data_IF_232742620257
#
_entry.id   IF_232742620257
#
_cell.length_a   1.000
_cell.length_b   1.000
_cell.length_c   1.000
_cell.angle_alpha   90.00
_cell.angle_beta   90.00
_cell.angle_gamma   90.00
#
_symmetry.space_group_name_H-M   'P 1'
#
loop_
_entity.id
_entity.type
_entity.pdbx_description
1 polymer ?
#
# COMPACT_ATOMS: atom_id res chain seq x y z
N UNK A 1 -5.72 25.04 21.74
CA UNK A 1 -4.83 23.79 21.30
C UNK A 1 -4.18 23.07 22.58
N UNK A 2 -5.54 22.65 23.26
CA UNK A 2 -5.25 21.36 24.77
C UNK A 2 -4.35 20.15 24.48
N UNK A 3 -3.37 19.85 24.73
CA UNK A 3 -2.32 18.78 24.83
C UNK A 3 -3.85 17.90 25.23
N UNK A 4 -3.85 16.82 24.30
CA UNK A 4 -4.52 15.46 25.18
C UNK A 4 -3.31 14.36 25.95
N UNK A 5 -3.58 14.62 27.44
CA UNK A 5 -2.25 13.65 28.13
C UNK A 5 -2.61 12.12 27.28
N UNK A 6 -1.48 11.70 27.12
CA UNK A 6 -1.48 10.34 26.82
C UNK A 6 -2.50 9.50 28.16
N UNK A 7 -3.78 9.00 27.79
CA UNK A 7 -3.89 8.15 28.70
C UNK A 7 -3.60 6.92 28.95
N UNK A 8 -2.07 6.34 27.98
CA UNK A 8 -1.60 5.20 28.31
C UNK A 8 -0.36 5.32 28.93
N UNK A 9 0.08 6.27 29.38
CA UNK A 9 2.03 5.79 29.94
C UNK A 9 1.81 5.51 31.34
N UNK A 10 2.37 4.67 32.02
CA UNK A 10 2.82 3.68 32.62
C UNK A 10 3.12 4.33 33.57
N UNK A 11 2.41 3.97 35.00
CA UNK A 11 2.26 4.89 36.59
C UNK A 11 3.07 3.83 37.10
N UNK A 12 4.49 3.80 37.44
CA UNK A 12 5.22 3.33 38.14
C UNK A 12 4.36 4.00 39.95
N UNK A 13 3.88 3.56 40.22
CA UNK A 13 3.40 3.70 41.53
C UNK A 13 4.03 2.65 42.75
N UNK A 14 4.54 2.75 44.02
CA UNK A 14 5.45 2.23 45.21
C UNK A 14 4.90 1.23 44.81
N UNK A 15 3.33 0.69 45.17
CA UNK A 15 3.22 -0.92 44.91
C UNK A 15 3.68 -1.81 43.63
N UNK A 16 3.71 -0.90 42.59
CA UNK A 16 3.89 -1.58 41.38
C UNK A 16 5.36 -1.63 40.86
N UNK A 17 6.39 -0.84 41.73
CA UNK A 17 7.27 -1.37 41.55
C UNK A 17 7.84 -2.26 42.61
N UNK A 18 7.08 -2.29 44.12
CA UNK A 18 7.33 -3.57 44.66
C UNK A 18 6.77 -4.91 44.60
N UNK A 19 5.61 -4.64 43.20
CA UNK A 19 5.65 -6.29 42.56
C UNK A 19 6.60 -6.74 41.71
N UNK A 20 6.83 -5.50 40.53
CA UNK A 20 8.03 -5.96 39.74
C UNK A 20 9.50 -6.67 40.57
N UNK A 21 9.92 -6.05 41.74
CA UNK A 21 11.15 -6.22 42.45
C UNK A 21 10.61 -7.89 42.59
N UNK A 22 9.69 -8.23 43.57
CA UNK A 22 8.93 -9.36 44.05
C UNK A 22 9.20 -10.66 42.89
N UNK A 23 8.64 -9.79 41.48
CA UNK A 23 8.64 -10.88 40.12
C UNK A 23 9.99 -11.35 39.59
N UNK A 24 10.81 -10.08 39.61
CA UNK A 24 12.11 -10.28 38.86
C UNK A 24 12.94 -11.54 40.55
N UNK A 25 12.40 -11.39 41.31
CA UNK A 25 13.07 -12.42 42.22
C UNK A 25 12.64 -13.38 42.35
N UNK A 26 11.45 -13.65 41.47
CA UNK A 26 11.20 -15.23 41.20
C UNK A 26 10.04 -15.82 41.98
N UNK A 27 9.26 -14.60 42.75
CA UNK A 27 8.27 -15.09 43.63
C UNK A 27 7.13 -15.01 42.88
N UNK A 28 5.96 -16.09 42.57
CA UNK A 28 5.02 -16.14 42.55
C UNK A 28 3.92 -15.18 42.48
N UNK A 29 3.58 -15.04 41.11
CA UNK A 29 1.63 -14.09 41.69
C UNK A 29 0.74 -14.06 42.56
N UNK A 30 0.89 -15.38 42.70
CA UNK A 30 -0.38 -15.81 43.94
C UNK A 30 0.44 -15.15 45.09
N UNK A 31 1.83 -15.49 45.38
CA UNK A 31 2.19 -15.07 46.51
C UNK A 31 2.72 -14.08 46.68
N UNK A 32 2.86 -13.07 45.79
CA UNK A 32 2.81 -11.84 46.07
C UNK A 32 1.46 -11.13 46.34
N UNK A 33 0.32 -11.75 45.80
CA UNK A 33 -0.97 -11.30 46.01
C UNK A 33 -1.23 -11.53 47.74
N UNK A 34 -1.20 -13.06 47.74
CA UNK A 34 -1.61 -12.75 49.52
C UNK A 34 -0.35 -11.80 50.36
N UNK A 35 0.57 -11.80 50.40
CA UNK A 35 1.87 -10.74 50.88
C UNK A 35 1.58 -9.25 51.18
N UNK A 36 0.96 -8.90 50.13
CA UNK A 36 0.26 -7.48 50.04
C UNK A 36 -1.10 -7.77 50.06
N UNK A 37 -1.41 -8.19 50.68
CA UNK A 37 -3.15 -8.47 51.32
C UNK A 37 -4.28 -8.54 50.13
N UNK A 38 -4.27 -8.46 49.18
CA UNK A 38 -5.07 -8.94 48.07
C UNK A 38 -5.76 -10.48 48.17
N UNK A 39 -6.96 -10.71 47.85
CA UNK A 39 -8.08 -11.40 47.62
C UNK A 39 -6.91 -12.77 47.39
N UNK A 40 -7.24 -12.31 45.53
CA UNK A 40 -6.21 -13.08 44.60
C UNK A 40 -5.47 -12.16 43.71
N UNK A 41 -4.45 -12.98 43.03
CA UNK A 41 -3.88 -12.72 42.03
C UNK A 41 -4.68 -11.50 41.17
N UNK A 42 -5.66 -12.00 40.99
CA UNK A 42 -6.79 -11.34 39.89
C UNK A 42 -6.98 -9.59 40.43
N UNK A 43 -7.13 -9.54 41.72
CA UNK A 43 -7.43 -8.32 42.01
C UNK A 43 -5.75 -7.59 42.02
N UNK A 44 -4.85 -8.28 42.30
CA UNK A 44 -3.40 -7.19 42.08
C UNK A 44 -3.56 -6.74 40.49
N UNK A 45 -4.24 -7.76 39.33
CA UNK A 45 -4.18 -7.60 37.88
C UNK A 45 -4.74 -6.44 37.63
N UNK A 46 -6.03 -6.34 38.79
CA UNK A 46 -7.05 -5.12 38.21
C UNK A 46 -6.25 -3.92 38.77
N UNK A 47 -5.82 -3.97 39.68
CA UNK A 47 -4.70 -2.68 40.49
C UNK A 47 -3.50 -2.15 39.28
N UNK A 48 -2.52 -3.19 39.00
CA UNK A 48 -1.70 -3.25 37.84
C UNK A 48 -1.62 -2.83 36.80
N UNK A 49 -3.10 -3.02 35.89
CA UNK A 49 -3.69 -2.59 35.25
C UNK A 49 -4.44 -1.42 34.87
N UNK A 50 -4.88 -0.97 35.96
CA UNK A 50 -5.32 0.32 36.19
C UNK A 50 -4.41 1.27 36.06
N UNK A 51 -2.86 0.84 36.11
CA UNK A 51 -1.65 1.62 36.02
C UNK A 51 -0.74 1.52 34.81
N UNK A 52 -1.58 0.90 33.79
CA UNK A 52 -1.43 0.60 32.45
C UNK A 52 -0.24 -0.42 32.37
N UNK A 53 -0.36 -1.39 33.06
CA UNK A 53 0.39 -2.49 32.56
C UNK A 53 -0.46 -3.48 32.61
N UNK A 54 0.22 -4.96 31.90
CA UNK A 54 -0.34 -5.86 31.68
C UNK A 54 0.25 -7.06 31.75
N UNK A 55 -0.23 -8.10 32.30
CA UNK A 55 0.60 -9.96 32.68
C UNK A 55 1.29 -10.31 31.52
N UNK A 56 2.45 -10.34 30.92
CA UNK A 56 3.11 -11.45 30.15
C UNK A 56 3.15 -12.77 30.26
N UNK A 57 2.24 -13.63 29.89
CA UNK A 57 2.59 -15.54 30.13
C UNK A 57 3.70 -15.35 29.73
N UNK A 58 4.40 -14.93 29.07
CA UNK A 58 5.69 -15.83 28.34
C UNK A 58 6.90 -15.40 28.74
N UNK A 59 6.99 -14.03 29.70
CA UNK A 59 7.77 -13.14 30.61
C UNK A 59 7.63 -13.55 31.86
N UNK A 60 6.66 -13.95 32.35
CA UNK A 60 6.10 -14.21 33.58
C UNK A 60 6.08 -12.96 34.21
N UNK A 61 5.75 -11.71 33.73
CA UNK A 61 5.84 -10.58 34.39
C UNK A 61 5.13 -9.59 33.41
N UNK A 62 4.77 -8.28 34.52
CA UNK A 62 3.83 -7.39 33.72
C UNK A 62 4.79 -6.31 32.96
N UNK A 63 4.46 -5.91 31.98
CA UNK A 63 4.89 -4.73 30.96
C UNK A 63 3.97 -3.69 30.61
N UNK A 64 4.63 -2.62 30.52
CA UNK A 64 3.86 -1.19 30.12
C UNK A 64 2.76 -2.03 28.42
N UNK A 65 1.46 -1.31 28.86
CA UNK A 65 0.89 -1.61 27.55
C UNK A 65 1.00 -0.72 26.53
N UNK A 66 1.75 0.31 26.79
CA UNK A 66 2.14 1.40 25.48
C UNK A 66 3.35 0.38 24.52
N UNK A 67 4.04 -0.68 25.31
CA UNK A 67 5.19 -1.34 24.45
C UNK A 67 3.92 -2.66 23.78
N UNK A 68 2.63 -2.78 23.98
CA UNK A 68 2.35 -3.44 22.86
C UNK A 68 1.73 -3.26 21.83
N UNK A 69 1.70 -1.68 21.25
CA UNK A 69 1.50 -0.93 19.85
C UNK A 69 3.00 -0.88 19.36
N UNK A 70 4.16 -0.74 19.89
CA UNK A 70 5.64 -0.78 19.63
C UNK A 70 5.51 -2.10 19.14
N UNK A 71 5.84 -3.18 20.21
CA UNK A 71 5.83 -4.30 19.57
C UNK A 71 4.91 -4.97 18.28
N UNK A 72 3.60 -4.55 18.22
CA UNK A 72 3.03 -4.44 17.09
C UNK A 72 3.51 -4.63 15.37
N UNK A 73 4.44 -3.87 15.61
CA UNK A 73 5.38 -3.26 14.01
C UNK A 73 6.34 -4.36 14.11
N UNK A 74 6.48 -5.19 14.75
CA UNK A 74 7.81 -6.23 14.56
C UNK A 74 7.05 -7.34 14.48
N UNK A 75 6.01 -7.86 14.78
CA UNK A 75 6.35 -9.11 14.72
C UNK A 75 5.42 -8.98 13.25
N UNK A 76 5.93 -9.24 11.69
CA UNK A 76 5.20 -9.62 10.87
C UNK A 76 4.27 -10.57 11.09
N UNK A 77 2.97 -10.01 11.22
CA UNK A 77 2.23 -10.90 11.32
C UNK A 77 2.21 -12.57 10.29
N UNK A 78 2.63 -13.25 10.97
CA UNK A 78 2.02 -14.89 10.44
C UNK A 78 0.89 -15.17 9.53
N UNK A 79 0.56 -14.40 8.98
CA UNK A 79 -0.89 -14.64 8.40
C UNK A 79 -0.62 -15.69 7.71
N UNK A 80 -1.79 -17.23 8.25
CA UNK A 80 -2.48 -17.87 7.54
C UNK A 80 -2.20 -18.54 5.58
N UNK A 81 -1.60 -16.48 5.11
CA UNK A 81 -2.09 -16.57 3.64
C UNK A 81 -0.90 -17.72 2.62
N UNK A 82 -1.30 -18.08 1.89
CA UNK A 82 -0.75 -18.52 0.76
C UNK A 82 0.92 -17.79 0.74
N UNK A 83 0.74 -16.67 0.73
CA UNK A 83 2.33 -16.11 0.38
C UNK A 83 3.15 -16.02 1.68
N UNK A 84 2.28 -15.87 2.97
CA UNK A 84 3.71 -15.93 4.06
C UNK A 84 3.94 -17.59 4.37
N UNK A 85 3.12 -18.86 3.46
CA UNK A 85 3.41 -19.81 3.61
C UNK A 85 4.70 -20.40 2.78
N UNK A 86 4.58 -19.80 1.62
CA UNK A 86 5.90 -19.42 0.20
C UNK A 86 7.24 -18.89 1.10
N UNK A 87 7.07 -17.56 1.35
CA UNK A 87 7.97 -16.97 2.55
C UNK A 87 9.05 -17.87 2.88
N UNK A 88 7.95 -18.53 4.29
CA UNK A 88 8.41 -19.51 5.05
C UNK A 88 9.06 -21.41 5.01
N UNK A 89 8.28 -21.34 3.44
CA UNK A 89 9.01 -22.04 3.23
C UNK A 89 10.30 -22.24 2.39
N UNK A 90 10.41 -21.05 1.49
CA UNK A 90 11.75 -20.36 0.96
C UNK A 90 13.27 -20.24 2.35
N UNK A 91 12.73 -20.13 3.05
CA UNK A 91 13.30 -19.42 4.68
C UNK A 91 14.23 -20.73 5.03
N UNK A 92 13.71 -21.95 4.83
CA UNK A 92 14.48 -23.22 4.92
C UNK A 92 15.68 -23.58 3.73
N UNK A 93 16.57 -23.91 4.24
CA UNK A 93 18.13 -24.35 3.51
C UNK A 93 17.04 -25.49 2.61
N UNK A 94 17.67 -25.10 0.95
CA UNK A 94 17.42 -26.11 0.13
C UNK A 94 16.55 -26.30 -0.29
N UNK A 95 15.54 -24.91 -0.31
CA UNK A 95 14.38 -25.11 -1.17
C UNK A 95 14.45 -25.02 -2.25
N UNK A 96 13.60 -26.20 -3.41
CA UNK A 96 13.41 -25.90 -4.62
C UNK A 96 12.22 -25.15 -4.99
N UNK A 97 12.33 -24.37 -5.72
CA UNK A 97 10.97 -23.51 -6.33
C UNK A 97 9.70 -24.40 -7.02
N UNK A 98 10.14 -25.00 -7.85
CA UNK A 98 9.15 -26.19 -8.41
C UNK A 98 8.50 -27.22 -7.18
N UNK A 99 9.50 -28.05 -6.52
CA UNK A 99 8.91 -28.67 -5.33
C UNK A 99 7.57 -27.41 -4.25
N UNK A 100 8.26 -26.33 -3.90
CA UNK A 100 7.38 -25.67 -3.49
C UNK A 100 6.03 -25.17 -3.78
N UNK A 101 6.23 -25.04 -5.11
CA UNK A 101 5.03 -24.50 -6.26
C UNK A 101 4.13 -25.69 -6.15
N UNK A 102 4.61 -27.25 -6.52
CA UNK A 102 3.41 -28.32 -6.06
C UNK A 102 3.45 -28.30 -5.20
N UNK A 103 3.80 -28.61 -3.95
CA UNK A 103 3.10 -28.30 -2.57
C UNK A 103 1.78 -27.56 -2.42
N UNK A 104 2.14 -26.26 -2.76
CA UNK A 104 1.61 -24.82 -2.34
C UNK A 104 0.21 -25.38 -3.21
N UNK A 105 0.24 -26.27 -4.85
CA UNK A 105 -1.09 -26.14 -5.92
C UNK A 105 -1.04 -25.47 -6.55
N UNK A 106 -0.21 -24.75 -6.99
CA UNK A 106 0.70 -24.15 -8.10
C UNK A 106 0.53 -24.69 -9.25
N UNK A 107 0.53 -24.69 -10.72
CA UNK A 107 0.93 -25.23 -11.88
C UNK A 107 2.50 -25.49 -11.97
N UNK A 108 2.83 -24.23 -11.58
CA UNK A 108 4.51 -24.20 -11.86
C UNK A 108 4.88 -22.79 -11.45
N UNK A 109 6.60 -22.90 -10.88
CA UNK A 109 7.13 -22.14 -10.29
C UNK A 109 6.61 -20.60 -10.88
N UNK A 110 6.68 -20.34 -12.21
CA UNK A 110 6.66 -19.48 -13.07
C UNK A 110 4.60 -19.01 -12.32
N UNK A 111 4.09 -19.66 -12.02
CA UNK A 111 2.92 -18.78 -11.72
C UNK A 111 3.10 -18.53 -10.07
N UNK A 112 3.42 -20.02 -9.30
CA UNK A 112 3.79 -18.99 -7.98
C UNK A 112 4.07 -17.65 -7.86
N UNK A 113 5.43 -16.89 -9.20
CA UNK A 113 6.21 -16.37 -8.99
C UNK A 113 5.24 -14.86 -9.59
N UNK A 114 4.28 -15.11 -10.59
CA UNK A 114 3.09 -14.16 -10.72
C UNK A 114 2.28 -13.95 -9.63
N UNK A 115 1.78 -14.85 -8.75
CA UNK A 115 0.97 -15.41 -7.45
C UNK A 115 1.60 -14.13 -6.58
N UNK A 116 3.02 -14.22 -6.33
CA UNK A 116 3.67 -13.41 -5.33
C UNK A 116 4.07 -11.75 -5.83
N UNK A 117 3.70 -11.52 -7.45
CA UNK A 117 4.55 -10.39 -7.59
C UNK A 117 2.88 -9.70 -7.28
N UNK A 118 1.63 -10.34 -8.15
CA UNK A 118 0.47 -9.57 -7.94
C UNK A 118 0.14 -9.41 -5.99
N UNK A 119 0.80 -9.82 -4.93
CA UNK A 119 0.44 -9.81 -3.90
C UNK A 119 1.76 -8.72 -3.27
N UNK A 120 2.19 -8.49 -4.35
CA UNK A 120 3.17 -6.87 -3.61
C UNK A 120 4.67 -7.83 -3.22
N UNK A 121 5.08 -8.79 -3.80
CA UNK A 121 6.47 -9.26 -3.16
C UNK A 121 7.32 -9.61 -4.86
N UNK A 122 8.16 -9.13 -4.42
CA UNK A 122 9.58 -9.78 -5.51
C UNK A 122 10.41 -10.71 -4.81
N UNK A 123 11.33 -11.49 -5.75
CA UNK A 123 12.40 -12.25 -5.80
C UNK A 123 13.35 -11.40 -5.53
N UNK A 124 14.30 -11.73 -4.34
CA UNK A 124 15.17 -11.30 -4.29
C UNK A 124 16.31 -12.61 -4.31
N UNK A 125 17.11 -12.73 -5.02
CA UNK A 125 18.18 -13.70 -5.21
C UNK A 125 19.45 -13.32 -4.22
N UNK A 126 19.84 -11.99 -3.30
CA UNK A 126 20.55 -12.60 -2.26
C UNK A 126 20.00 -13.39 -1.39
N UNK A 127 18.79 -12.81 -0.98
CA UNK A 127 17.93 -13.09 -0.08
C UNK A 127 17.80 -14.79 -0.26
N UNK A 128 17.44 -15.13 -1.51
CA UNK A 128 16.94 -16.65 -1.94
C UNK A 128 15.08 -16.25 -1.36
N UNK A 129 14.66 -15.10 -1.48
CA UNK A 129 13.38 -15.56 -0.71
C UNK A 129 12.51 -14.23 -1.16
N UNK A 130 11.34 -13.86 -1.05
CA UNK A 130 10.77 -12.87 -1.39
C UNK A 130 10.44 -11.37 -0.76
N UNK A 131 10.59 -10.54 -1.21
CA UNK A 131 10.69 -9.30 -0.58
C UNK A 131 9.52 -8.31 -0.82
N UNK A 132 9.20 -7.66 0.00
CA UNK A 132 7.89 -6.96 0.04
C UNK A 132 8.24 -5.35 -1.17
N UNK A 133 7.44 -4.75 -1.78
CA UNK A 133 7.48 -3.92 -3.29
C UNK A 133 6.71 -3.13 -2.53
N UNK A 134 7.75 -1.98 -2.66
CA UNK A 134 6.82 -0.58 -1.75
C UNK A 134 6.89 0.07 -2.95
N UNK A 135 5.56 1.22 -3.45
CA UNK A 135 5.20 1.56 -4.52
C UNK A 135 4.46 1.27 -5.73
N UNK A 136 4.05 2.06 -6.48
CA UNK A 136 3.03 1.49 -7.46
C UNK A 136 3.83 0.08 -8.38
N UNK A 137 2.76 -0.99 -8.23
CA UNK A 137 3.50 -2.06 -9.29
C UNK A 137 2.67 -2.05 -10.56
N UNK A 138 3.67 -2.10 -11.37
CA UNK A 138 4.10 -1.80 -13.01
C UNK A 138 3.65 -3.95 -12.79
N UNK A 139 2.52 -4.22 -13.43
CA UNK A 139 2.57 -5.41 -14.06
C UNK A 139 3.46 -5.52 -15.26
N UNK A 140 4.36 -6.58 -15.52
CA UNK A 140 5.25 -6.78 -16.44
C UNK A 140 4.60 -7.68 -17.85
N UNK A 141 3.62 -6.61 -18.43
CA UNK A 141 4.44 -6.23 -19.82
C UNK A 141 4.59 -7.76 -20.53
N UNK A 142 3.62 -8.34 -20.37
CA UNK A 142 3.99 -9.57 -21.39
C UNK A 142 2.80 -9.68 -22.84
N UNK A 143 2.03 -9.13 -22.51
CA UNK A 143 1.39 -8.85 -24.08
C UNK A 143 1.50 -7.25 -24.75
N UNK A 144 2.29 -6.49 -24.48
CA UNK A 144 2.65 -5.17 -24.86
C UNK A 144 3.82 -5.48 -25.71
N UNK A 145 4.06 -6.40 -26.47
CA UNK A 145 4.74 -6.74 -27.68
C UNK A 145 3.63 -6.69 -28.88
N UNK A 146 2.81 -6.63 -29.15
CA UNK A 146 1.67 -5.99 -30.13
C UNK A 146 1.59 -4.46 -30.00
N UNK A 147 2.17 -3.70 -29.57
CA UNK A 147 1.67 -2.05 -29.66
C UNK A 147 2.83 -1.40 -29.37
N UNK A 148 4.36 -1.85 -29.73
CA UNK A 148 5.40 -1.03 -30.50
C UNK A 148 5.86 -1.73 -31.83
N UNK A 149 4.83 -1.82 -32.92
CA UNK A 149 4.07 -2.10 -34.14
C UNK A 149 4.09 -1.12 -34.81
N UNK A 150 2.91 -0.35 -34.09
CA UNK A 150 1.91 0.60 -34.42
C UNK A 150 2.50 1.99 -34.10
N UNK A 151 3.89 2.12 -33.57
CA UNK A 151 4.37 3.71 -33.16
C UNK A 151 5.87 3.73 -34.17
N UNK A 152 5.89 2.73 -34.89
CA UNK A 152 7.10 2.96 -35.71
C UNK A 152 6.59 3.06 -37.19
N UNK A 153 5.18 2.81 -37.54
CA UNK A 153 4.35 3.32 -38.56
C UNK A 153 4.03 4.87 -38.86
N UNK A 154 4.02 5.94 -37.47
CA UNK A 154 3.97 6.93 -37.66
C UNK A 154 5.35 7.57 -37.56
N UNK A 155 6.06 7.24 -37.98
CA UNK A 155 7.35 8.20 -37.78
C UNK A 155 8.06 8.73 -38.64
N UNK A 156 7.50 8.26 -39.87
CA UNK A 156 8.08 8.00 -41.74
C UNK A 156 7.13 8.87 -42.80
N UNK A 157 5.76 9.94 -41.48
CA UNK A 157 5.18 10.78 -42.43
C UNK A 157 5.55 12.06 -41.90
N UNK A 158 6.75 12.74 -41.32
CA UNK A 158 6.91 13.55 -40.93
C UNK A 158 8.14 14.75 -42.06
N UNK A 159 8.33 13.44 -43.01
CA UNK A 159 9.37 14.24 -44.08
C UNK A 159 7.91 14.89 -45.48
N UNK A 160 6.51 14.73 -45.34
CA UNK A 160 5.81 14.92 -46.44
C UNK A 160 4.75 16.26 -46.14
N UNK A 161 5.27 16.72 -45.18
CA UNK A 161 4.05 17.87 -44.45
C UNK A 161 5.17 19.24 -44.96
N UNK A 162 6.45 19.21 -44.88
CA UNK A 162 7.26 20.17 -45.53
C UNK A 162 7.29 20.90 -46.50
N UNK A 163 6.63 20.34 -47.64
CA UNK A 163 6.81 20.34 -49.14
C UNK A 163 5.42 20.95 -49.63
N UNK A 164 4.43 21.03 -48.40
CA UNK A 164 2.95 21.76 -49.21
C UNK A 164 2.92 23.09 -48.40
N UNK A 165 3.88 23.78 -47.66
CA UNK A 165 4.27 25.10 -47.04
C UNK A 165 4.85 25.71 -48.01
N UNK A 166 5.32 25.83 -49.19
CA UNK A 166 6.15 26.23 -49.77
C UNK A 166 5.16 26.95 -51.06
N UNK A 167 4.26 26.48 -51.47
CA UNK A 167 3.56 27.10 -52.57
C UNK A 167 2.01 28.17 -52.25
N UNK A 168 1.88 28.42 -51.07
CA UNK A 168 0.59 29.56 -50.96
C UNK A 168 0.80 30.71 -51.02
N UNK A 169 2.43 31.59 -51.36
CA UNK A 169 2.32 32.86 -51.46
C UNK A 169 1.16 33.35 -52.34
N UNK A 170 -0.43 33.43 -52.05
CA UNK A 170 -1.43 34.30 -53.15
C UNK A 170 -2.31 34.21 -52.23
N UNK A 171 -2.48 34.56 -51.28
CA UNK A 171 -4.01 35.32 -50.50
C UNK A 171 -3.84 36.11 -49.66
N UNK A 172 -3.33 37.71 -49.76
CA UNK A 172 -3.03 38.54 -48.40
C UNK A 172 -4.42 38.73 -47.66
N UNK A 173 -5.21 37.99 -47.57
CA UNK A 173 -6.48 38.24 -47.19
C UNK A 173 -7.26 37.41 -46.19
N UNK A 174 -6.49 36.15 -46.27
CA UNK A 174 -6.77 34.62 -45.30
C UNK A 174 -5.81 34.99 -44.11
N UNK A 175 -4.60 35.38 -44.45
CA UNK A 175 -3.49 35.44 -43.54
C UNK A 175 -3.03 36.22 -42.24
N UNK A 176 -4.45 37.52 -42.59
CA UNK A 176 -4.61 38.44 -41.55
C UNK A 176 -5.83 37.59 -40.54
N UNK A 177 -6.50 36.77 -40.53
CA UNK A 177 -7.76 36.40 -39.82
C UNK A 177 -6.80 35.00 -39.02
N UNK A 178 -5.86 34.53 -39.75
CA UNK A 178 -5.20 33.56 -38.63
C UNK A 178 -4.26 33.41 -37.91
N UNK A 179 -3.56 35.00 -38.18
CA UNK A 179 -2.72 35.87 -37.41
C UNK A 179 -2.94 35.63 -35.96
N UNK A 180 -4.16 36.51 -35.95
CA UNK A 180 -5.16 36.70 -34.69
C UNK A 180 -5.21 35.39 -33.47
N UNK A 181 -5.01 33.99 -34.19
CA UNK A 181 -4.97 32.85 -33.53
C UNK A 181 -3.60 32.27 -33.11
N UNK A 182 -2.85 33.34 -34.13
CA UNK A 182 -1.21 32.71 -33.35
C UNK A 182 -1.04 32.69 -31.91
N UNK A 183 -1.59 33.88 -31.15
CA UNK A 183 -1.37 33.90 -29.57
C UNK A 183 -2.20 32.83 -28.91
N UNK A 184 -3.43 32.43 -29.66
CA UNK A 184 -4.05 30.67 -28.66
C UNK A 184 -3.10 29.46 -29.30
N UNK A 185 -2.76 29.70 -30.32
CA UNK A 185 -2.01 28.41 -31.00
C UNK A 185 -0.99 28.22 -29.88
N UNK A 186 -0.05 29.25 -29.91
CA UNK A 186 0.81 28.91 -28.81
C UNK A 186 0.27 28.64 -27.44
N UNK A 187 -0.75 29.19 -26.99
CA UNK A 187 -1.52 29.09 -25.58
C UNK A 187 -1.82 27.32 -25.54
N UNK A 188 -2.42 26.98 -26.48
CA UNK A 188 -2.66 25.35 -26.78
C UNK A 188 -1.82 24.48 -27.05
N UNK A 189 -0.59 24.94 -27.39
CA UNK A 189 0.99 24.44 -28.13
C UNK A 189 1.75 24.11 -26.74
N UNK A 190 1.74 25.23 -26.10
CA UNK A 190 2.12 25.09 -24.26
C UNK A 190 1.80 24.48 -23.41
N UNK A 191 0.06 24.48 -23.69
CA UNK A 191 -0.49 23.17 -22.71
C UNK A 191 -0.78 21.96 -23.26
N UNK A 192 -0.24 21.03 -24.53
CA UNK A 192 -0.58 20.35 -25.32
C UNK A 192 -1.09 19.17 -24.61
N UNK A 193 0.06 18.72 -23.45
CA UNK A 193 -0.12 17.66 -22.77
C UNK A 193 -1.19 17.87 -22.02
N UNK A 194 -1.46 18.89 -21.32
CA UNK A 194 -2.81 18.79 -20.19
C UNK A 194 -4.18 19.10 -21.18
N UNK A 195 -4.10 19.12 -22.15
CA UNK A 195 -5.69 19.03 -22.96
C UNK A 195 -5.48 17.73 -23.55
N UNK A 196 -4.20 17.11 -23.82
CA UNK A 196 -4.52 15.68 -24.27
C UNK A 196 -4.94 15.00 -23.04
N UNK A 197 -4.33 15.33 -21.52
CA UNK A 197 -5.07 14.46 -20.76
C UNK A 197 -6.53 14.91 -20.49
N UNK A 198 -6.89 16.25 -20.67
CA UNK A 198 -8.37 16.33 -20.48
C UNK A 198 -9.28 16.30 -22.01
N UNK A 199 -8.60 15.91 -23.06
CA UNK A 199 -9.50 15.64 -24.28
C UNK A 199 -9.53 13.85 -24.46
N UNK A 200 -8.47 13.33 -24.05
CA UNK A 200 -8.44 11.81 -24.58
C UNK A 200 -9.25 11.82 -23.15
N UNK A 201 -10.13 11.33 -23.12
CA UNK A 201 -10.79 9.90 -22.13
C UNK A 201 -9.83 9.00 -21.73
N UNK A 202 -9.28 8.99 -20.60
CA UNK A 202 -8.25 8.21 -20.43
C UNK A 202 -9.04 6.83 -20.22
N UNK A 203 -9.05 6.32 -21.72
CA UNK A 203 -9.20 5.19 -21.23
C UNK A 203 -7.63 4.43 -22.17
N UNK A 204 -6.77 4.77 -21.23
CA UNK A 204 -6.02 3.88 -21.05
C UNK A 204 -5.97 2.73 -20.58
N UNK A 205 -5.95 1.84 -21.28
CA UNK A 205 -6.04 0.57 -21.17
C UNK A 205 -6.52 -0.11 -19.34
N UNK A 206 -7.91 -0.36 -19.28
CA UNK A 206 -8.14 -0.86 -18.70
C UNK A 206 -8.52 -1.41 -17.00
N UNK A 207 -7.24 -1.25 -16.36
CA UNK A 207 -6.93 -1.70 -15.04
C UNK A 207 -6.67 -1.02 -14.36
N UNK A 208 -6.72 -0.66 -13.16
CA UNK A 208 -6.82 -0.07 -11.68
C UNK A 208 -5.53 0.13 -11.42
N UNK A 209 -4.80 1.08 -11.36
CA UNK A 209 -3.50 0.97 -11.06
C UNK A 209 -3.53 0.26 -9.48
N UNK A 210 -2.57 -0.54 -9.11
CA UNK A 210 -2.29 -1.54 -7.66
C UNK A 210 -1.23 -0.69 -6.74
N UNK A 211 -1.79 -0.48 -6.00
CA UNK A 211 -0.90 0.98 -4.91
C UNK A 211 -0.44 -0.41 -3.55
N UNK A 212 0.85 -0.81 -3.51
CA UNK A 212 1.28 -1.60 -2.45
C UNK A 212 1.31 -0.51 -0.90
N UNK A 213 0.31 -0.14 -0.37
CA UNK A 213 0.80 1.14 0.83
C UNK A 213 1.53 0.30 1.90
N UNK A 214 2.59 0.80 2.35
CA UNK A 214 3.21 0.15 3.65
C UNK A 214 2.09 1.16 4.80
N UNK A 215 2.61 -0.11 5.77
CA UNK A 215 1.42 0.03 7.25
C UNK A 215 0.56 -0.96 7.72
N UNK A 216 -0.48 -0.66 8.92
CA UNK A 216 -1.50 -1.80 9.61
C UNK A 216 -2.36 -1.53 8.64
N UNK A 217 -3.23 -2.31 8.45
CA UNK A 217 -4.90 -2.05 8.05
C UNK A 217 -5.80 -1.78 8.95
N UNK A 218 -6.55 -0.81 8.53
CA UNK A 218 -7.64 0.08 9.81
C UNK A 218 -8.82 -0.34 8.53
N UNK A 219 -9.90 -0.42 9.83
CA UNK A 219 -11.35 -1.29 8.60
C UNK A 219 -11.91 0.31 9.15
N UNK A 220 -12.47 1.13 8.14
CA UNK A 220 -13.27 1.93 8.23
C UNK A 220 -15.07 1.68 7.36
N UNK A 221 -15.53 2.06 8.22
CA UNK A 221 -17.24 1.64 7.80
C UNK A 221 -17.56 3.05 7.03
N UNK A 222 -18.01 3.20 5.83
CA UNK A 222 -18.63 4.11 5.03
C UNK A 222 -19.57 4.57 4.81
N UNK A 223 -20.62 5.37 4.74
CA UNK A 223 -21.72 5.35 4.08
C UNK A 223 -21.94 6.16 2.99
N UNK A 224 -22.46 5.07 2.00
CA UNK A 224 -22.83 5.59 0.77
C UNK A 224 -24.34 5.14 0.07
N UNK A 225 -24.98 5.45 -1.00
CA UNK A 225 -25.77 5.32 -1.36
C UNK A 225 -26.06 4.11 -2.00
N UNK A 226 -27.17 3.30 -2.28
CA UNK A 226 -27.21 1.96 -2.90
C UNK A 226 -26.30 1.70 -4.13
N UNK A 227 -27.11 2.89 -5.39
CA UNK A 227 -26.80 2.40 -6.54
C UNK A 227 -25.07 2.64 -6.66
N UNK A 228 -24.38 3.41 -5.49
CA UNK A 228 -23.03 3.74 -5.82
C UNK A 228 -22.27 2.15 -5.70
N UNK A 229 -22.53 2.11 -4.40
CA UNK A 229 -22.58 0.60 -3.87
C UNK A 229 -22.51 -0.41 -4.64
N UNK A 230 -23.64 -0.53 -5.71
CA UNK A 230 -23.78 -1.79 -6.69
C UNK A 230 -23.10 -1.32 -7.58
N UNK A 231 -22.51 -0.27 -8.30
CA UNK A 231 -21.88 0.23 -9.33
C UNK A 231 -19.83 -0.30 -8.77
N UNK A 232 -19.44 -0.17 -7.53
CA UNK A 232 -17.90 -0.33 -6.80
C UNK A 232 -18.53 -2.21 -7.20
N UNK A 233 -19.48 -2.86 -6.44
CA UNK A 233 -19.29 -4.14 -6.72
C UNK A 233 -19.75 -4.82 -8.19
N UNK A 234 -20.17 -3.88 -9.17
CA UNK A 234 -19.95 -4.64 -10.64
C UNK A 234 -19.20 -4.27 -11.26
N UNK A 235 -18.12 -2.90 -10.63
CA UNK A 235 -16.65 -3.11 -11.51
C UNK A 235 -15.90 -3.93 -10.59
N UNK A 236 -15.84 -4.14 -9.11
CA UNK A 236 -15.02 -4.97 -8.91
C UNK A 236 -15.22 -6.58 -8.89
N UNK A 237 -16.45 -6.97 -9.87
CA UNK A 237 -16.69 -8.38 -10.73
C UNK A 237 -16.07 -8.59 -11.87
N UNK A 238 -16.21 -7.51 -12.79
CA UNK A 238 -15.89 -6.99 -14.41
C UNK A 238 -14.34 -7.05 -14.53
N UNK A 239 -13.79 -6.39 -13.65
CA UNK A 239 -12.81 -6.23 -13.50
C UNK A 239 -11.48 -6.95 -12.61
N UNK A 240 -12.03 -8.20 -12.10
CA UNK A 240 -11.29 -8.99 -11.47
C UNK A 240 -10.46 -8.24 -9.86
N UNK A 241 -10.90 -7.14 -9.76
CA UNK A 241 -10.25 -6.01 -8.53
C UNK A 241 -10.90 -6.17 -7.26
N UNK A 242 -10.17 -6.31 -6.10
CA UNK A 242 -10.73 -5.57 -4.71
C UNK A 242 -11.28 -4.73 -4.65
N UNK A 243 -12.46 -4.53 -4.20
CA UNK A 243 -13.25 -3.15 -3.38
C UNK A 243 -12.11 -2.83 -2.99
N UNK A 244 -11.25 -2.87 -1.64
CA UNK A 244 -10.58 -2.32 -1.27
C UNK A 244 -9.13 -1.49 -2.22
N UNK A 245 -8.79 -1.82 -2.93
CA UNK A 245 -7.94 -1.69 -4.49
C UNK A 245 -8.22 -0.10 -5.11
N UNK A 246 -9.61 -0.49 -5.39
CA UNK A 246 -10.78 0.48 -5.94
C UNK A 246 -10.60 1.83 -5.31
N UNK A 247 -11.22 1.06 -3.86
CA UNK A 247 -11.13 2.07 -2.76
C UNK A 247 -9.56 3.12 -2.85
N UNK A 248 -8.48 2.56 -2.79
CA UNK A 248 -7.78 2.59 -2.38
C UNK A 248 -7.09 3.70 -3.39
N UNK A 249 -6.92 3.35 -4.59
CA UNK A 249 -6.78 3.98 -5.94
C UNK A 249 -7.33 5.32 -6.44
N UNK A 250 -8.67 5.18 -6.06
CA UNK A 250 -10.09 6.49 -5.92
C UNK A 250 -9.04 7.44 -4.81
N UNK A 251 -9.11 6.99 -3.59
CA UNK A 251 -8.66 7.79 -2.44
C UNK A 251 -6.94 8.49 -2.61
N UNK A 252 -5.98 7.72 -3.28
CA UNK A 252 -4.95 8.23 -3.86
C UNK A 252 -5.46 9.67 -4.99
N UNK A 253 -5.75 9.23 -5.90
CA UNK A 253 -6.10 10.25 -6.92
C UNK A 253 -6.46 11.38 -6.34
N UNK A 254 -7.56 11.21 -5.74
CA UNK A 254 -8.40 11.83 -4.63
C UNK A 254 -7.69 13.05 -3.96
N UNK A 255 -6.73 12.65 -3.27
CA UNK A 255 -5.50 12.94 -2.17
C UNK A 255 -4.27 13.84 -3.24
N UNK A 256 -3.70 13.27 -4.59
CA UNK A 256 -3.03 13.91 -4.98
C UNK A 256 -4.11 15.22 -6.16
N UNK A 257 -5.22 15.05 -6.57
CA UNK A 257 -6.20 16.59 -7.03
C UNK A 257 -6.30 17.70 -6.10
N UNK A 258 -6.56 17.05 -4.56
CA UNK A 258 -6.87 17.83 -3.54
C UNK A 258 -5.71 18.36 -3.00
N UNK A 259 -4.10 18.46 -3.03
CA UNK A 259 -3.48 19.30 -2.62
C UNK A 259 -2.22 18.10 -2.03
N UNK A 260 -2.79 16.66 -1.31
CA UNK A 260 -1.94 15.95 -0.90
C UNK A 260 -0.85 15.44 -1.57
N UNK A 261 -0.50 15.55 -2.78
CA UNK A 261 0.37 14.45 -3.56
C UNK A 261 2.02 14.61 -2.53
N UNK A 262 2.42 15.41 -2.25
CA UNK A 262 3.57 15.40 -1.35
C UNK A 262 3.53 14.00 -0.39
N UNK A 263 2.64 13.93 0.56
CA UNK A 263 2.66 13.11 1.65
C UNK A 263 1.91 11.73 0.77
N UNK A 264 1.06 11.48 -0.54
CA UNK A 264 0.81 10.55 -1.19
C UNK A 264 2.31 9.80 -1.75
N UNK A 265 2.73 10.56 -2.19
CA UNK A 265 4.53 10.16 -2.37
C UNK A 265 5.22 9.52 -1.62
N UNK A 266 5.46 10.34 -0.45
CA UNK A 266 5.76 10.07 0.55
C UNK A 266 5.70 8.76 1.27
N UNK A 267 3.87 8.10 1.27
CA UNK A 267 3.68 7.03 1.11
C UNK A 267 3.66 6.02 0.37
N UNK A 268 3.86 6.19 -0.69
CA UNK A 268 4.26 5.09 -1.69
C UNK A 268 5.79 4.99 -2.01
N UNK A 269 6.47 5.42 -1.68
CA UNK A 269 7.94 5.13 -1.09
C UNK A 269 8.91 5.92 -2.38
N UNK A 270 7.78 6.55 -3.27
CA UNK A 270 8.85 7.18 -4.51
C UNK A 270 9.96 8.53 -4.20
N UNK A 271 10.90 8.23 -4.33
CA UNK A 271 11.81 9.35 -3.93
C UNK A 271 13.23 9.59 -4.97
#
# INVERSE_FOLDING_TARGET
MELRKNEDEPIYDDKVNEVLRLLTEGIDRENIAKRMGYTNYKSLDMYVRRKNFHWDSEKQNYVPIAIRYDNSTIQESVSTSKASQVISLFTKEGADAKAIAKRLGFSDHRELASYMLGRGYKWNAEKKNYVKILGKIEESVADSKKDLQIAESLKNSDDSIIEYVQNANNTNVEQVELQQFVPLLIMLQKNKDKLLDLIIPQTDSGTIPRYALPGVFVTKSVHMVSPLDMMVRDFSREKNVSQRDIFAAALIEFFRKYGYEREVEQMLGDK
#
